data_IF_098434524544
#
_entry.id   IF_098434524544
#
_cell.length_a   1.000
_cell.length_b   1.000
_cell.length_c   1.000
_cell.angle_alpha   90.00
_cell.angle_beta   90.00
_cell.angle_gamma   90.00
#
_symmetry.space_group_name_H-M   'P 1'
#
loop_
_entity.id
_entity.type
_entity.pdbx_description
1 polymer ?
#
# COMPACT_ATOMS: atom_id res chain seq x y z
N UNK A 1 -39.81 3.41 -25.07
CA UNK A 1 -39.03 2.98 -25.76
C UNK A 1 -37.73 3.67 -25.10
N UNK A 2 -36.77 3.39 -24.09
CA UNK A 2 -36.36 4.17 -23.50
C UNK A 2 -34.80 4.42 -24.30
N UNK A 3 -34.48 5.42 -24.97
CA UNK A 3 -33.41 6.08 -26.09
C UNK A 3 -32.19 5.33 -25.18
N UNK A 4 -31.66 4.36 -25.58
CA UNK A 4 -30.28 3.84 -25.40
C UNK A 4 -29.60 4.46 -25.40
N UNK A 5 -28.95 5.43 -24.07
CA UNK A 5 -28.22 6.40 -24.19
C UNK A 5 -26.59 6.37 -23.96
N UNK A 6 -25.63 6.14 -24.46
CA UNK A 6 -24.51 5.95 -25.05
C UNK A 6 -23.66 6.95 -24.25
N UNK A 7 -22.66 6.70 -23.22
CA UNK A 7 -21.65 7.76 -22.76
C UNK A 7 -20.55 7.01 -22.99
N UNK A 8 -19.35 7.57 -23.17
CA UNK A 8 -18.21 7.81 -23.85
C UNK A 8 -17.29 8.86 -22.24
N UNK A 9 -16.22 7.93 -21.95
CA UNK A 9 -15.68 8.47 -20.91
C UNK A 9 -13.85 8.52 -21.74
N UNK A 10 -13.22 9.18 -21.41
CA UNK A 10 -11.50 9.20 -21.93
C UNK A 10 -10.62 8.65 -20.54
N UNK A 11 -10.26 7.47 -20.94
CA UNK A 11 -8.81 7.43 -19.90
C UNK A 11 -7.68 7.29 -20.53
N UNK A 12 -6.55 7.23 -19.85
CA UNK A 12 -5.09 7.03 -20.08
C UNK A 12 -5.32 5.41 -20.65
N UNK A 13 -5.90 4.67 -20.67
CA UNK A 13 -5.79 3.22 -20.58
C UNK A 13 -7.13 2.31 -19.85
N UNK A 14 -7.78 1.84 -20.60
CA UNK A 14 -8.51 1.00 -19.97
C UNK A 14 -8.17 -0.39 -19.89
N UNK A 15 -8.58 -1.23 -19.03
CA UNK A 15 -7.88 -2.74 -18.61
C UNK A 15 -9.09 -3.80 -18.86
N UNK A 16 -9.35 -4.75 -19.70
CA UNK A 16 -10.27 -5.83 -19.26
C UNK A 16 -9.99 -6.73 -18.57
N UNK A 17 -11.04 -7.28 -18.54
CA UNK A 17 -10.61 -8.74 -17.45
C UNK A 17 -9.98 -9.83 -17.71
N UNK A 18 -9.10 -9.43 -19.72
CA UNK A 18 -8.01 -10.36 -19.74
C UNK A 18 -6.36 -9.95 -19.23
N UNK A 19 -6.59 -8.91 -18.52
CA UNK A 19 -5.47 -7.89 -18.31
C UNK A 19 -4.79 -8.78 -17.22
N UNK A 20 -3.55 -9.39 -17.46
CA UNK A 20 -3.16 -10.47 -16.04
C UNK A 20 -2.89 -8.70 -15.20
N UNK A 21 -2.76 -9.33 -13.55
CA UNK A 21 -2.15 -8.32 -12.40
C UNK A 21 -0.49 -7.28 -13.06
N UNK A 22 0.35 -8.54 -13.86
CA UNK A 22 1.75 -8.04 -13.88
C UNK A 22 1.61 -7.22 -14.80
N UNK A 23 0.79 -7.26 -15.65
CA UNK A 23 0.32 -6.11 -17.02
C UNK A 23 -0.24 -4.56 -16.47
N UNK A 24 -1.27 -5.56 -15.45
CA UNK A 24 -1.70 -4.24 -14.69
C UNK A 24 -0.50 -3.38 -14.32
N UNK A 25 0.46 -4.00 -13.17
CA UNK A 25 1.01 -3.64 -12.46
C UNK A 25 2.36 -2.60 -13.67
N UNK A 26 2.92 -3.36 -14.62
CA UNK A 26 3.83 -2.75 -15.93
C UNK A 26 2.93 -1.68 -16.13
N UNK A 27 1.89 -1.25 -16.13
CA UNK A 27 1.40 -0.24 -16.96
C UNK A 27 1.04 1.04 -15.82
N UNK A 28 0.85 0.29 -14.61
CA UNK A 28 -0.01 1.43 -13.78
C UNK A 28 1.41 2.06 -12.26
N UNK A 29 1.84 1.21 -12.43
CA UNK A 29 2.82 1.00 -10.59
C UNK A 29 4.35 1.32 -10.91
N UNK A 30 5.34 0.14 -11.78
CA UNK A 30 6.21 0.45 -12.51
C UNK A 30 6.58 1.87 -12.81
N UNK A 31 5.70 2.74 -13.79
CA UNK A 31 5.55 4.17 -13.69
C UNK A 31 6.02 4.81 -12.76
N UNK A 32 5.73 4.83 -11.67
CA UNK A 32 5.45 5.20 -10.33
C UNK A 32 6.81 5.14 -9.76
N UNK A 33 6.95 3.98 -9.26
CA UNK A 33 7.71 3.05 -8.83
C UNK A 33 9.56 3.67 -9.31
N UNK A 34 9.41 3.34 -10.87
CA UNK A 34 10.56 3.98 -11.25
C UNK A 34 10.99 5.63 -10.85
N UNK A 35 9.53 6.09 -10.86
CA UNK A 35 9.42 7.85 -10.22
C UNK A 35 10.35 8.08 -8.75
N UNK A 36 9.68 6.94 -7.73
CA UNK A 36 10.32 6.44 -6.19
C UNK A 36 11.92 6.53 -6.26
N UNK A 37 11.87 5.48 -7.54
CA UNK A 37 13.39 5.48 -7.06
C UNK A 37 14.29 6.63 -7.94
N UNK A 38 14.03 7.88 -8.64
CA UNK A 38 14.26 8.85 -8.97
C UNK A 38 14.07 9.94 -7.85
N UNK A 39 13.67 9.85 -6.97
CA UNK A 39 13.57 10.98 -5.74
C UNK A 39 12.57 11.48 -5.34
N UNK A 40 11.20 11.05 -6.43
CA UNK A 40 10.01 11.88 -6.47
C UNK A 40 8.52 10.92 -5.81
N UNK A 41 8.29 11.23 -5.06
CA UNK A 41 6.85 10.93 -3.88
C UNK A 41 6.18 9.97 -4.97
N UNK A 42 5.76 8.77 -5.07
CA UNK A 42 4.49 7.88 -5.62
C UNK A 42 3.05 7.62 -4.89
N UNK A 43 2.12 7.83 -5.99
CA UNK A 43 1.26 7.58 -4.80
C UNK A 43 -0.11 6.56 -5.68
N UNK A 44 -0.63 5.31 -5.57
CA UNK A 44 -1.11 5.19 -6.42
C UNK A 44 -2.46 4.88 -6.00
N UNK A 45 -3.98 5.03 -5.97
CA UNK A 45 -5.18 4.77 -5.37
C UNK A 45 -6.03 3.71 -6.42
N UNK A 46 -6.77 2.69 -5.56
CA UNK A 46 -7.75 2.18 -6.23
C UNK A 46 -9.43 2.49 -5.85
N UNK A 47 -9.93 2.99 -6.74
CA UNK A 47 -11.18 3.49 -6.76
C UNK A 47 -12.63 2.49 -7.43
N UNK A 48 -13.60 2.26 -6.57
CA UNK A 48 -14.82 1.68 -7.70
C UNK A 48 -15.59 0.75 -6.13
N UNK A 49 -16.83 0.48 -6.49
CA UNK A 49 -17.99 -0.27 -5.93
C UNK A 49 -17.05 -0.96 -4.87
N UNK A 50 -18.27 -2.00 -3.76
CA UNK A 50 -17.89 -3.59 -3.57
C UNK A 50 -18.26 -4.30 -4.44
N UNK A 51 -16.94 -5.41 -4.92
CA UNK A 51 -16.99 -6.66 -5.55
C UNK A 51 -16.38 -6.23 -7.06
N UNK A 52 -15.89 -4.60 -7.31
CA UNK A 52 -15.35 -4.37 -8.34
C UNK A 52 -13.85 -4.55 -8.39
N UNK A 53 -13.29 -5.49 -7.39
CA UNK A 53 -11.98 -5.78 -8.00
C UNK A 53 -11.03 -5.28 -7.00
N UNK A 54 -11.22 -4.06 -6.11
CA UNK A 54 -10.39 -3.00 -5.42
C UNK A 54 -9.17 -4.31 -4.74
N UNK A 55 -9.27 -4.75 -3.98
CA UNK A 55 -8.72 -5.71 -3.29
C UNK A 55 -7.79 -6.66 -3.79
N UNK A 56 -8.29 -7.11 -5.27
CA UNK A 56 -7.44 -7.81 -5.99
C UNK A 56 -6.71 -7.44 -6.78
N UNK A 57 -6.89 -5.93 -7.31
CA UNK A 57 -6.09 -5.10 -7.92
C UNK A 57 -4.60 -4.95 -6.95
N UNK A 58 -4.99 -4.70 -5.94
CA UNK A 58 -3.54 -3.83 -4.72
C UNK A 58 -2.98 -4.82 -4.25
N UNK A 59 -3.99 -6.07 -3.51
CA UNK A 59 -3.72 -7.29 -2.83
C UNK A 59 -2.90 -8.73 -3.66
N UNK A 60 -3.89 -8.95 -5.09
CA UNK A 60 -4.15 -9.77 -5.23
C UNK A 60 -4.61 -10.43 -5.04
N UNK A 61 -4.58 -12.18 -5.58
CA UNK A 61 -5.18 -13.61 -5.31
C UNK A 61 -4.42 -14.11 -4.36
N UNK A 62 -5.00 -15.69 -4.40
CA UNK A 62 -4.17 -16.61 -3.54
C UNK A 62 -2.72 -17.18 -4.48
N UNK A 63 -2.93 -17.19 -5.69
CA UNK A 63 -1.89 -17.37 -6.94
C UNK A 63 -0.68 -16.56 -6.92
N UNK A 64 0.33 -16.90 -6.94
CA UNK A 64 1.27 -16.28 -7.00
C UNK A 64 1.14 -15.51 -8.68
N UNK A 65 0.84 -15.62 -9.81
CA UNK A 65 0.65 -15.08 -10.64
C UNK A 65 -0.36 -13.89 -10.89
N UNK A 66 -1.09 -14.22 -9.79
CA UNK A 66 -2.21 -13.38 -8.99
C UNK A 66 -2.16 -11.99 -7.85
N UNK A 67 -0.68 -12.11 -7.64
CA UNK A 67 -0.28 -10.88 -6.98
C UNK A 67 -0.20 -9.68 -7.46
N UNK A 68 -1.26 -8.99 -6.90
CA UNK A 68 -1.65 -7.47 -7.07
C UNK A 68 -0.69 -6.81 -7.02
N UNK A 69 -0.72 -5.28 -7.20
CA UNK A 69 0.28 -3.89 -7.26
C UNK A 69 1.27 -4.08 -6.01
N UNK A 70 0.80 -4.13 -4.22
CA UNK A 70 1.26 -3.77 -3.50
C UNK A 70 2.47 -5.06 -3.31
N UNK A 71 2.32 -6.51 -3.77
CA UNK A 71 3.27 -7.13 -3.30
C UNK A 71 4.22 -7.55 -4.68
N UNK A 72 3.61 -7.29 -5.53
CA UNK A 72 4.52 -6.61 -7.00
C UNK A 72 5.60 -5.40 -6.88
N UNK A 73 5.43 -4.13 -6.12
CA UNK A 73 5.84 -3.35 -5.77
C UNK A 73 6.83 -3.52 -4.80
N UNK A 74 6.94 -4.10 -4.06
CA UNK A 74 7.75 -4.90 -3.18
C UNK A 74 9.07 -5.19 -3.50
N UNK A 75 8.62 -6.37 -4.79
CA UNK A 75 9.61 -7.31 -5.25
C UNK A 75 10.48 -6.68 -5.95
N UNK A 76 9.94 -5.67 -7.05
CA UNK A 76 10.72 -4.45 -7.94
C UNK A 76 11.64 -3.70 -7.14
N UNK A 77 10.89 -3.16 -6.11
CA UNK A 77 11.72 -2.34 -5.00
C UNK A 77 12.87 -2.99 -4.64
N UNK A 78 12.70 -4.19 -4.07
CA UNK A 78 13.70 -4.77 -3.47
C UNK A 78 14.76 -4.79 -4.46
N UNK A 79 14.47 -5.68 -5.41
CA UNK A 79 15.20 -6.00 -7.25
C UNK A 79 15.96 -4.45 -7.57
N UNK A 80 15.38 -3.32 -7.42
CA UNK A 80 15.96 -1.74 -7.97
C UNK A 80 17.06 -1.55 -6.98
N UNK A 81 16.91 -1.66 -5.46
CA UNK A 81 17.82 -1.60 -4.43
C UNK A 81 19.14 -2.32 -4.58
N UNK A 82 19.05 -3.55 -4.91
CA UNK A 82 19.99 -4.39 -5.23
C UNK A 82 20.96 -4.24 -6.43
N UNK A 83 20.03 -3.75 -7.50
CA UNK A 83 20.72 -3.28 -8.52
C UNK A 83 21.54 -2.15 -8.23
N UNK A 84 20.95 -1.11 -7.76
CA UNK A 84 21.78 0.37 -7.24
C UNK A 84 22.59 0.30 -6.15
N UNK A 85 22.99 -0.84 -5.36
CA UNK A 85 23.78 -1.10 -4.13
C UNK A 85 25.01 -1.13 -4.92
N UNK A 86 25.96 -0.08 -5.31
CA UNK A 86 27.32 -0.29 -5.85
C UNK A 86 27.82 0.88 -4.71
N UNK A 87 27.04 1.20 -3.71
CA UNK A 87 27.76 2.15 -3.26
C UNK A 87 27.23 2.60 -1.39
N UNK A 88 25.79 2.25 -1.13
CA UNK A 88 25.37 1.88 0.38
C UNK A 88 23.83 1.43 0.58
N UNK A 89 23.93 0.33 1.24
CA UNK A 89 22.34 -0.04 1.34
C UNK A 89 21.53 0.96 1.76
N UNK A 90 20.57 1.32 0.68
CA UNK A 90 19.28 1.82 1.13
C UNK A 90 18.17 1.36 2.41
N UNK A 91 18.21 1.98 3.33
CA UNK A 91 17.02 1.71 3.96
C UNK A 91 15.55 1.08 3.50
N UNK A 92 14.92 0.30 3.17
CA UNK A 92 13.70 0.14 3.31
C UNK A 92 12.18 0.12 4.56
N UNK A 93 11.82 0.91 4.21
CA UNK A 93 10.91 0.89 5.77
C UNK A 93 9.22 0.80 5.11
N UNK A 94 8.48 0.51 6.13
CA UNK A 94 6.99 -0.40 5.74
C UNK A 94 5.80 0.20 6.69
N UNK A 95 5.12 1.15 6.77
CA UNK A 95 4.07 1.14 7.44
C UNK A 95 2.27 1.06 7.13
N UNK A 96 1.94 0.53 7.51
CA UNK A 96 0.45 -0.29 6.89
C UNK A 96 -1.16 0.66 7.56
N UNK A 97 -1.76 1.66 7.51
CA UNK A 97 -3.24 2.50 7.85
C UNK A 97 -4.27 2.28 7.73
N UNK A 98 -5.07 1.66 8.30
CA UNK A 98 -6.51 1.57 8.08
C UNK A 98 -7.46 3.23 8.67
N UNK A 99 -7.94 3.51 7.79
CA UNK A 99 -8.90 4.30 8.07
C UNK A 99 -10.22 3.98 8.15
N UNK A 100 -10.48 3.81 9.30
CA UNK A 100 -12.32 3.78 9.57
C UNK A 100 -12.98 4.81 10.95
N UNK A 101 -14.14 4.85 10.28
CA UNK A 101 -15.25 5.69 10.62
C UNK A 101 -14.18 6.83 11.36
N UNK A 102 -14.01 7.81 10.03
CA UNK A 102 -13.04 9.14 10.45
C UNK A 102 -11.89 8.59 11.57
N UNK A 103 -11.31 7.67 11.62
CA UNK A 103 -9.97 7.62 12.81
C UNK A 103 -8.99 6.38 11.91
N UNK A 104 -7.79 6.88 11.97
CA UNK A 104 -6.99 6.23 11.52
C UNK A 104 -6.26 5.65 12.37
N UNK A 105 -5.80 4.06 12.07
CA UNK A 105 -5.11 2.78 13.01
C UNK A 105 -4.11 1.88 12.28
N UNK A 106 -3.05 1.77 13.13
CA UNK A 106 -1.95 1.24 12.83
C UNK A 106 -1.90 -0.34 12.39
N UNK A 107 -1.91 -0.23 11.44
CA UNK A 107 -2.20 -2.26 11.00
C UNK A 107 -0.97 -3.39 11.55
N UNK A 108 -0.08 -2.61 11.78
CA UNK A 108 1.23 -3.55 12.27
C UNK A 108 1.71 -2.89 13.83
N UNK A 109 1.11 -2.49 14.73
CA UNK A 109 0.62 -1.99 15.71
C UNK A 109 1.21 -3.30 16.87
N UNK A 110 2.65 -3.39 17.21
CA UNK A 110 2.79 -4.76 18.24
C UNK A 110 2.45 -4.58 19.44
N UNK A 111 1.74 -3.46 19.72
CA UNK A 111 1.07 -3.30 21.48
C UNK A 111 -0.49 -3.59 21.23
N UNK A 112 -1.38 -3.76 20.18
CA UNK A 112 -2.62 -4.20 20.55
C UNK A 112 -2.89 -5.55 19.55
N UNK A 113 -4.10 -6.18 20.28
CA UNK A 113 -4.32 -7.30 20.54
C UNK A 113 -5.45 -7.24 19.24
N UNK A 114 -5.51 -7.87 17.72
CA UNK A 114 -5.90 -7.95 16.66
C UNK A 114 -7.30 -8.39 17.04
N UNK A 115 -7.69 -9.47 17.95
CA UNK A 115 -8.83 -9.88 18.10
C UNK A 115 -10.12 -8.46 18.96
N UNK A 116 -9.12 -7.52 19.50
CA UNK A 116 -10.03 -6.44 20.02
C UNK A 116 -10.28 -5.67 18.71
N UNK A 117 -11.66 -5.59 19.05
CA UNK A 117 -12.39 -4.15 17.91
C UNK A 117 -11.43 -2.81 17.41
N UNK A 118 -10.99 -2.88 16.47
CA UNK A 118 -10.06 -1.74 15.70
C UNK A 118 -10.66 -0.19 16.44
N UNK A 119 -11.60 0.29 16.75
CA UNK A 119 -12.15 1.16 17.39
C UNK A 119 -11.26 1.49 18.61
N UNK A 120 -11.26 0.17 19.54
CA UNK A 120 -10.22 0.41 20.83
C UNK A 120 -8.96 0.44 20.24
N UNK A 121 -8.11 0.34 19.88
CA UNK A 121 -6.79 0.85 19.06
C UNK A 121 -6.40 2.18 19.67
N UNK A 122 -4.98 2.15 19.98
CA UNK A 122 -4.67 3.40 19.77
C UNK A 122 -4.94 3.88 18.13
N UNK A 123 -5.36 5.19 18.38
CA UNK A 123 -5.93 6.10 16.87
C UNK A 123 -4.11 6.76 16.88
N UNK A 124 -3.76 6.76 15.40
CA UNK A 124 -3.14 7.38 14.41
C UNK A 124 -3.50 9.01 14.53
N UNK A 125 -2.47 9.71 14.61
CA UNK A 125 -2.95 11.15 14.92
C UNK A 125 -1.66 12.12 14.05
N UNK A 126 -3.13 12.81 12.49
CA UNK A 126 -1.73 13.72 11.99
C UNK A 126 -1.61 15.24 12.81
N UNK A 127 -0.18 15.65 12.75
CA UNK A 127 0.49 16.25 13.88
C UNK A 127 1.08 17.49 13.06
N UNK A 128 1.29 18.56 12.78
CA UNK A 128 1.91 19.47 11.91
C UNK A 128 3.55 19.45 12.97
N UNK A 129 4.36 19.36 12.62
CA UNK A 129 5.57 19.58 13.32
C UNK A 129 6.33 21.20 12.99
N UNK A 130 7.32 21.72 13.64
CA UNK A 130 7.89 23.13 13.83
C UNK A 130 7.75 23.78 12.07
N UNK A 131 7.93 22.77 11.53
CA UNK A 131 8.25 23.31 10.19
C UNK A 131 7.29 22.92 9.17
N UNK A 132 5.89 22.53 9.76
CA UNK A 132 4.67 22.81 8.24
C UNK A 132 4.39 21.44 7.62
N UNK A 133 4.92 20.53 8.59
CA UNK A 133 5.34 18.88 7.99
C UNK A 133 4.14 18.35 8.36
N UNK A 134 3.98 17.31 7.73
CA UNK A 134 2.39 16.36 8.89
C UNK A 134 3.21 14.90 9.13
N UNK A 135 3.16 14.71 10.02
CA UNK A 135 3.79 13.96 10.73
C UNK A 135 2.98 13.00 11.46
N UNK A 136 2.56 11.71 10.94
CA UNK A 136 1.78 10.98 11.52
C UNK A 136 2.15 10.25 12.98
N UNK A 137 1.51 10.22 14.21
CA UNK A 137 1.97 9.76 15.38
C UNK A 137 1.24 8.63 15.75
N UNK A 138 1.59 7.67 16.44
CA UNK A 138 1.48 6.22 16.56
C UNK A 138 1.25 5.77 15.45
N UNK A 139 1.67 6.05 14.18
CA UNK A 139 1.94 4.90 13.04
C UNK A 139 3.19 4.36 13.15
N UNK A 140 3.44 3.15 13.24
CA UNK A 140 4.58 2.39 13.25
C UNK A 140 5.43 2.21 12.05
N UNK A 141 6.52 2.21 12.30
CA UNK A 141 7.30 2.55 10.95
C UNK A 141 8.39 1.21 11.25
N UNK A 142 8.34 0.18 9.80
CA UNK A 142 9.22 -0.77 10.13
C UNK A 142 10.16 -1.17 9.05
N UNK A 143 11.28 -1.00 9.61
CA UNK A 143 12.38 -1.15 8.68
C UNK A 143 12.59 -2.66 8.13
N UNK A 144 12.55 -3.02 7.01
CA UNK A 144 12.62 -4.25 6.32
C UNK A 144 13.89 -4.63 5.73
N UNK A 145 14.51 -5.33 6.20
CA UNK A 145 15.94 -5.81 5.16
C UNK A 145 15.81 -6.71 4.17
N UNK A 146 14.70 -7.39 3.89
CA UNK A 146 14.80 -8.38 2.45
C UNK A 146 12.95 -7.97 1.75
N UNK A 147 13.08 -8.59 0.97
CA UNK A 147 11.48 -8.66 0.14
C UNK A 147 10.72 -9.67 0.99
N UNK A 148 11.03 -10.43 1.64
CA UNK A 148 9.98 -11.32 2.43
C UNK A 148 9.74 -10.96 3.70
N UNK A 149 10.95 -9.89 4.22
CA UNK A 149 10.18 -9.40 5.15
C UNK A 149 9.54 -7.86 5.47
N UNK A 150 9.15 -7.33 4.39
CA UNK A 150 8.10 -6.55 3.52
C UNK A 150 6.82 -6.93 3.21
N UNK A 151 7.31 -8.09 2.48
CA UNK A 151 5.82 -9.11 2.02
C UNK A 151 5.17 -9.74 3.89
N UNK A 152 6.43 -9.99 4.56
CA UNK A 152 5.14 -10.57 5.79
C UNK A 152 5.06 -9.88 6.28
N UNK A 153 5.29 -7.87 6.46
CA UNK A 153 4.72 -7.15 7.10
C UNK A 153 2.89 -6.92 6.26
N UNK A 154 3.45 -6.50 4.67
CA UNK A 154 2.03 -6.70 4.29
C UNK A 154 1.01 -7.77 4.68
N UNK A 155 1.46 -9.10 4.62
CA UNK A 155 0.95 -9.81 5.10
C UNK A 155 0.24 -9.89 6.49
N UNK A 156 1.10 -9.53 7.59
CA UNK A 156 0.75 -9.29 8.72
C UNK A 156 -0.44 -8.39 9.32
N UNK A 157 -0.60 -7.36 7.98
CA UNK A 157 -1.68 -6.03 8.03
C UNK A 157 -2.85 -6.43 7.81
N UNK A 158 -2.40 -7.49 6.45
CA UNK A 158 -4.11 -8.02 6.45
C UNK A 158 -4.74 -9.17 7.31
N UNK A 159 -4.08 -9.71 7.72
CA UNK A 159 -4.08 -10.51 8.84
C UNK A 159 -5.21 -9.82 9.75
N UNK A 160 -4.37 -8.90 10.71
CA UNK A 160 -4.46 -8.17 11.32
C UNK A 160 -5.87 -7.10 11.26
N UNK A 161 -6.12 -6.40 9.84
CA UNK A 161 -7.27 -6.15 9.53
C UNK A 161 -8.25 -7.08 9.77
N UNK A 162 -8.24 -8.23 8.86
CA UNK A 162 -9.81 -9.41 8.83
C UNK A 162 -9.75 -9.62 10.01
N UNK A 163 -8.78 -9.85 11.22
CA UNK A 163 -9.32 -10.32 12.33
C UNK A 163 -9.70 -9.31 13.01
N UNK A 164 -9.74 -7.51 12.98
CA UNK A 164 -9.97 -7.04 13.58
C UNK A 164 -11.58 -6.60 12.91
N UNK A 165 -11.65 -6.13 11.44
CA UNK A 165 -12.84 -6.56 11.30
C UNK A 165 -14.21 -7.34 11.47
N UNK A 166 -13.44 -8.47 11.58
CA UNK A 166 -14.56 -9.39 12.50
C UNK A 166 -14.91 -9.06 13.98
N UNK A 167 -13.74 -8.89 14.44
CA UNK A 167 -13.91 -8.28 15.99
C UNK A 167 -15.14 -7.24 16.12
N UNK A 168 -15.32 -6.47 15.04
CA UNK A 168 -15.91 -5.47 15.37
C UNK A 168 -17.24 -5.60 13.96
N UNK A 169 -17.63 -7.04 13.92
CA UNK A 169 -18.59 -7.07 13.03
C UNK A 169 -18.54 -5.96 11.70
N UNK A 170 -17.41 -5.47 11.13
CA UNK A 170 -17.38 -4.40 10.12
C UNK A 170 -17.13 -5.73 8.69
N UNK A 171 -17.38 -4.88 7.67
CA UNK A 171 -17.39 -5.52 6.35
C UNK A 171 -16.10 -4.65 5.75
N UNK A 172 -14.79 -5.50 5.04
CA UNK A 172 -13.77 -4.51 4.56
C UNK A 172 -13.92 -3.70 3.82
N UNK A 173 -15.17 -3.41 3.37
CA UNK A 173 -15.98 -2.04 2.18
C UNK A 173 -15.90 -1.13 3.13
N UNK A 174 -16.00 -1.17 4.27
CA UNK A 174 -16.29 0.30 4.91
C UNK A 174 -14.88 1.23 5.80
N UNK A 175 -13.92 0.48 5.45
CA UNK A 175 -12.51 0.57 5.64
C UNK A 175 -11.88 1.06 4.30
N UNK A 176 -10.79 1.91 4.49
CA UNK A 176 -9.69 2.89 3.33
C UNK A 176 -8.37 1.90 4.48
N UNK A 177 -7.26 1.56 3.20
CA UNK A 177 -6.29 0.94 4.04
C UNK A 177 -4.91 2.27 2.55
N UNK A 178 -3.94 2.37 3.75
CA UNK A 178 -3.00 3.05 3.09
C UNK A 178 -1.24 2.20 3.24
N UNK A 179 -1.17 1.19 2.31
CA UNK A 179 0.37 0.91 2.63
C UNK A 179 1.12 1.64 1.94
N UNK A 180 2.34 1.97 2.75
CA UNK A 180 3.69 2.92 2.08
C UNK A 180 4.57 2.15 2.53
N UNK A 181 5.84 2.40 1.42
CA UNK A 181 6.82 2.21 0.92
C UNK A 181 8.04 3.30 1.35
N UNK A 182 8.95 3.24 2.06
CA UNK A 182 9.61 4.44 2.27
C UNK A 182 11.24 3.77 1.89
N UNK A 183 11.87 4.80 1.19
CA UNK A 183 13.47 4.39 0.63
C UNK A 183 13.82 5.41 1.20
N UNK A 184 15.24 5.04 1.77
CA UNK A 184 15.68 5.94 1.90
C UNK A 184 17.08 6.11 1.19
N UNK A 185 17.97 6.49 0.43
CA UNK A 185 18.73 6.45 -0.72
C UNK A 185 19.77 7.65 -0.11
N UNK A 186 20.91 6.87 0.63
CA UNK A 186 22.33 7.83 1.06
C UNK A 186 22.93 8.12 -0.15
N UNK A 187 23.09 9.37 -0.78
CA UNK A 187 24.01 9.95 -1.35
C UNK A 187 25.73 9.53 -0.91
N UNK A 188 25.81 9.03 -1.56
CA UNK A 188 27.52 9.59 -1.81
C UNK A 188 27.95 10.39 -2.03
N UNK A 189 27.89 11.34 -0.94
CA UNK A 189 28.56 12.50 -1.42
C UNK A 189 30.02 12.89 -1.16
N UNK A 190 30.35 12.31 -1.93
CA UNK A 190 31.99 12.03 -2.24
C UNK A 190 32.25 13.60 -2.82
N UNK A 191 33.46 13.92 -1.99
CA UNK A 191 34.32 15.55 -2.57
C UNK A 191 34.23 16.49 -3.67
#
# INVERSE_FOLDING_TARGET
SASDRRYTFPFHRVMGSEVSQEETFKHVALPVLNSCMDGHNGCIFCYGQTGSGKTYTMSGGEGYAERGIIPRCIEELFAAVERFQRSTPGAVSVSYLEVYNENAYDLLCESVNPRTPIEHWPKVSLLEDENGEIVLRNLSLHTTLTEDDALDMFMLGNVNRMVSSTAANMASSRSHTVFTLEVEQVSDEGE
#
